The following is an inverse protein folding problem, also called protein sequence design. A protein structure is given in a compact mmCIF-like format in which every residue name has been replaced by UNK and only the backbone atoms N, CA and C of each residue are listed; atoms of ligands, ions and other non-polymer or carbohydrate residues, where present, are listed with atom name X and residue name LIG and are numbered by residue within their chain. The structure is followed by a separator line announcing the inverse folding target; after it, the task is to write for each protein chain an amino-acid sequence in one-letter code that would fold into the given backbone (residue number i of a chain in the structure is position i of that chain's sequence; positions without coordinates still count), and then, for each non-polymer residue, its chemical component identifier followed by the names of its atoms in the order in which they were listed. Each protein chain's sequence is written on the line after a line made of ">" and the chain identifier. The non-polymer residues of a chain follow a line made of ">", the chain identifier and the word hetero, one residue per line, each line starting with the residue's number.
data_IF_417888167144
#
_entry.id   IF_417888167144
#
_cell.length_a   1.000
_cell.length_b   1.000
_cell.length_c   1.000
_cell.angle_alpha   90.00
_cell.angle_beta   90.00
_cell.angle_gamma   90.00
#
_symmetry.space_group_name_H-M   'P 1'
#
loop_
_entity.id
_entity.type
_entity.pdbx_description
1 polymer ?
#
# COMPACT_ATOMS: atom_id res chain seq x y z
N UNK A 1 10.77 10.83 -16.32
CA UNK A 1 10.11 10.63 -15.10
C UNK A 1 8.65 11.51 -14.84
N UNK A 2 8.97 12.63 -15.82
CA UNK A 2 7.59 13.39 -15.85
C UNK A 2 6.84 13.12 -17.16
N UNK A 3 7.07 12.95 -17.84
CA UNK A 3 6.19 12.09 -19.05
C UNK A 3 5.49 11.24 -18.59
N UNK A 4 6.15 9.94 -17.54
CA UNK A 4 5.03 8.94 -17.28
C UNK A 4 4.49 9.80 -16.37
N UNK A 5 4.70 9.73 -15.34
CA UNK A 5 3.23 11.10 -14.59
C UNK A 5 2.35 11.84 -15.36
N UNK A 6 3.13 12.81 -16.51
CA UNK A 6 1.88 13.61 -17.12
C UNK A 6 0.89 12.51 -17.88
N UNK A 7 1.48 11.32 -17.91
CA UNK A 7 0.51 10.61 -18.71
C UNK A 7 -0.24 9.72 -17.91
N UNK A 8 0.19 9.54 -16.64
CA UNK A 8 -0.91 8.66 -15.64
C UNK A 8 -1.56 9.58 -14.82
N UNK A 9 -1.60 10.78 -14.90
CA UNK A 9 -2.04 11.38 -14.05
C UNK A 9 -2.16 12.83 -14.44
N UNK A 10 -2.84 12.91 -15.41
CA UNK A 10 -3.27 14.46 -16.31
C UNK A 10 -4.13 15.08 -16.24
N UNK A 11 -4.99 15.57 -14.92
CA UNK A 11 -5.33 16.09 -14.03
C UNK A 11 -5.12 16.39 -12.71
N UNK A 12 -3.44 15.90 -12.53
CA UNK A 12 -3.08 16.53 -11.20
C UNK A 12 -2.82 18.02 -11.40
N UNK A 13 -2.37 18.86 -9.86
CA UNK A 13 -2.18 19.78 -9.47
C UNK A 13 -1.50 20.02 -8.56
N UNK A 14 -0.70 21.13 -8.42
CA UNK A 14 0.49 21.90 -7.12
C UNK A 14 0.93 20.50 -7.01
N UNK A 15 1.88 19.83 -8.12
CA UNK A 15 2.81 18.69 -8.55
C UNK A 15 4.10 19.12 -7.71
N UNK A 16 4.64 18.94 -6.58
CA UNK A 16 5.86 19.20 -5.84
C UNK A 16 6.68 17.25 -6.15
N UNK A 17 7.78 17.85 -6.23
CA UNK A 17 8.70 16.59 -6.43
C UNK A 17 10.01 16.81 -5.15
N UNK A 18 9.91 15.34 -4.69
CA UNK A 18 10.92 14.99 -3.74
C UNK A 18 12.08 13.63 -4.02
N UNK A 19 12.82 13.79 -3.64
CA UNK A 19 14.16 12.39 -3.33
C UNK A 19 13.74 11.73 -2.27
N UNK A 20 12.99 10.12 -2.14
CA UNK A 20 12.76 9.31 -0.90
C UNK A 20 13.50 8.62 -1.36
N UNK A 21 14.17 8.12 -0.20
CA UNK A 21 14.52 6.47 -0.42
C UNK A 21 15.33 5.92 -1.76
N UNK A 22 16.25 6.75 -2.34
CA UNK A 22 16.15 6.74 -4.14
C UNK A 22 14.94 6.77 -5.01
N UNK A 23 14.34 7.34 -4.50
CA UNK A 23 13.08 7.67 -5.45
C UNK A 23 12.84 8.51 -5.83
N UNK A 24 12.01 8.87 -7.00
CA UNK A 24 11.61 10.40 -7.11
C UNK A 24 10.19 10.07 -6.53
N UNK A 25 9.81 10.77 -6.01
CA UNK A 25 7.81 11.27 -5.40
C UNK A 25 7.22 12.10 -5.83
N UNK A 26 6.52 12.28 -6.59
CA UNK A 26 5.73 13.25 -6.91
C UNK A 26 4.33 13.50 -5.43
N UNK A 27 4.54 14.87 -4.96
CA UNK A 27 3.32 15.37 -3.93
C UNK A 27 2.18 15.54 -5.27
N UNK A 28 1.41 15.67 -5.12
CA UNK A 28 0.61 16.20 -5.87
C UNK A 28 -1.00 15.65 -5.66
N UNK A 29 -2.05 16.96 -6.26
CA UNK A 29 -3.70 16.59 -5.92
C UNK A 29 -4.42 16.74 -7.64
N UNK A 30 -5.10 15.66 -6.96
CA UNK A 30 -6.38 14.94 -8.54
C UNK A 30 -7.59 15.07 -7.88
N UNK A 31 -8.74 15.64 -8.35
CA UNK A 31 -10.25 15.30 -7.90
C UNK A 31 -10.27 16.11 -6.70
N UNK A 32 -9.56 16.42 -6.08
CA UNK A 32 -9.62 16.74 -4.59
C UNK A 32 -9.31 15.99 -3.61
N UNK A 33 -8.45 15.12 -4.41
CA UNK A 33 -7.91 13.72 -3.29
C UNK A 33 -5.86 14.26 -3.47
N UNK A 34 -5.78 14.15 -2.13
CA UNK A 34 -3.91 14.27 -1.98
C UNK A 34 -3.68 12.89 -2.54
N UNK A 35 -2.32 12.75 -2.83
CA UNK A 35 -2.00 12.03 -3.64
C UNK A 35 -0.25 11.85 -3.50
N UNK A 36 0.32 10.38 -3.46
CA UNK A 36 1.74 10.90 -3.69
C UNK A 36 2.22 9.36 -5.01
N UNK A 37 3.01 9.63 -5.89
CA UNK A 37 3.68 8.42 -6.72
C UNK A 37 4.91 8.51 -6.98
N UNK A 38 5.50 7.37 -6.88
CA UNK A 38 6.92 6.95 -6.74
C UNK A 38 7.07 6.51 -7.51
N UNK A 39 8.46 6.26 -8.46
CA UNK A 39 9.48 6.52 -9.62
C UNK A 39 10.57 6.08 -9.12
N UNK A 40 11.42 5.36 -10.28
CA UNK A 40 12.49 5.24 -10.22
C UNK A 40 13.20 6.44 -10.87
N UNK A 41 14.82 6.26 -11.46
CA UNK A 41 14.77 7.53 -12.28
C UNK A 41 14.75 7.57 -13.76
N UNK A 42 14.97 6.15 -13.92
CA UNK A 42 14.19 5.57 -15.35
C UNK A 42 13.09 6.31 -16.09
N UNK A 43 11.69 6.58 -14.82
CA UNK A 43 10.67 6.71 -14.76
C UNK A 43 9.64 5.80 -14.68
N UNK A 44 9.72 4.70 -14.10
CA UNK A 44 9.47 4.08 -13.90
C UNK A 44 8.32 3.66 -12.77
N UNK A 45 7.24 3.66 -12.64
CA UNK A 45 5.92 3.44 -11.85
C UNK A 45 6.09 2.47 -10.63
N UNK A 46 6.28 2.49 -9.41
CA UNK A 46 6.25 1.52 -8.23
C UNK A 46 5.09 1.79 -7.54
N UNK A 47 4.38 2.93 -6.97
CA UNK A 47 3.40 2.87 -6.42
C UNK A 47 2.77 4.40 -6.14
N UNK A 48 1.32 4.12 -5.74
CA UNK A 48 0.44 5.37 -5.71
C UNK A 48 -0.23 5.40 -4.27
N UNK A 49 -0.09 6.11 -3.53
CA UNK A 49 -0.68 6.32 -2.05
C UNK A 49 -1.73 7.73 -2.86
N UNK A 50 -2.93 7.35 -2.12
CA UNK A 50 -4.33 8.26 -2.13
C UNK A 50 -4.58 8.51 -1.04
N UNK A 51 -5.19 8.78 -0.10
CA UNK A 51 -5.56 9.53 1.16
C UNK A 51 -7.18 9.32 0.49
N UNK A 52 -8.03 8.83 1.66
CA UNK A 52 -9.03 8.00 1.57
C UNK A 52 -9.75 8.45 2.48
N UNK A 53 -10.87 9.30 2.46
CA UNK A 53 -12.15 9.23 3.51
C UNK A 53 -12.19 7.92 4.10
N UNK A 54 -12.62 7.55 5.35
CA UNK A 54 -13.01 6.42 6.29
C UNK A 54 -14.51 5.92 5.54
N UNK A 55 -15.12 6.68 5.61
CA UNK A 55 -16.08 6.54 4.75
C UNK A 55 -16.45 5.75 2.94
N UNK A 56 -15.52 6.45 2.79
CA UNK A 56 -14.99 5.75 1.02
C UNK A 56 -14.05 4.42 0.92
N UNK A 57 -13.55 4.15 2.18
CA UNK A 57 -13.24 2.42 2.40
C UNK A 57 -13.78 1.64 1.83
N UNK A 58 -13.68 0.18 0.73
CA UNK A 58 -14.33 -0.25 0.71
C UNK A 58 -14.63 -1.13 1.93
N UNK A 59 -16.48 -1.89 1.59
CA UNK A 59 -17.20 -2.39 2.80
C UNK A 59 -16.48 -3.29 3.41
N UNK A 60 -15.67 -4.26 2.82
CA UNK A 60 -15.11 -5.36 3.76
C UNK A 60 -14.10 -4.87 4.55
N UNK A 61 -13.22 -3.69 4.18
CA UNK A 61 -12.55 -2.94 4.99
C UNK A 61 -12.79 -2.56 6.20
N UNK A 62 -13.90 -1.60 5.98
CA UNK A 62 -14.75 -1.30 7.36
C UNK A 62 -15.33 -2.54 8.01
N UNK A 63 -15.95 -3.14 7.76
CA UNK A 63 -16.78 -4.38 8.59
C UNK A 63 -15.12 -5.27 9.41
N UNK A 64 -14.09 -4.84 8.30
CA UNK A 64 -13.23 -6.09 9.58
C UNK A 64 -12.63 -5.08 10.23
N UNK A 65 -12.68 -3.98 9.87
CA UNK A 65 -11.86 -2.58 10.96
C UNK A 65 -12.90 -3.00 12.38
N UNK A 66 -14.72 -2.47 11.78
CA UNK A 66 -15.49 -2.63 13.10
C UNK A 66 -15.55 -3.81 13.55
N UNK A 67 -15.22 -4.97 13.37
CA UNK A 67 -15.38 -6.33 14.03
C UNK A 67 -14.14 -6.73 14.49
N UNK A 68 -13.26 -6.18 14.49
CA UNK A 68 -11.84 -6.03 15.09
C UNK A 68 -11.55 -6.00 16.12
N UNK A 69 -10.15 -6.16 16.85
CA UNK A 69 -9.71 -6.20 17.83
C UNK A 69 -9.12 -4.69 18.05
N UNK A 70 -9.08 -3.93 16.72
CA UNK A 70 -9.08 -2.29 17.00
C UNK A 70 -10.22 -1.50 16.77
N UNK A 71 -11.25 -2.24 16.74
CA UNK A 71 -12.64 -1.19 16.32
C UNK A 71 -12.95 0.05 16.91
N UNK A 72 -12.13 0.04 18.31
CA UNK A 72 -12.22 0.96 19.57
C UNK A 72 -11.04 2.11 19.58
N UNK A 73 -10.61 1.73 18.90
CA UNK A 73 -9.27 2.85 18.37
C UNK A 73 -9.86 3.85 17.61
N UNK A 74 -9.03 4.66 17.48
CA UNK A 74 -9.69 5.97 16.64
C UNK A 74 -9.11 5.83 15.29
N UNK A 75 -9.66 6.27 14.23
CA UNK A 75 -8.78 6.28 12.35
C UNK A 75 -8.90 7.49 12.62
N UNK A 76 -7.14 7.77 12.58
CA UNK A 76 -7.01 9.09 12.08
C UNK A 76 -6.52 9.44 10.84
N UNK A 77 -6.08 8.41 10.00
CA UNK A 77 -5.53 8.67 8.43
C UNK A 77 -5.90 6.87 7.93
N UNK A 78 -6.41 7.04 6.54
CA UNK A 78 -6.61 5.54 5.52
C UNK A 78 -6.16 6.11 4.42
N UNK A 79 -4.69 5.38 4.35
CA UNK A 79 -4.80 5.79 2.28
C UNK A 79 -5.10 4.21 1.59
N UNK A 80 -5.09 4.46 0.03
CA UNK A 80 -4.80 3.67 -0.26
C UNK A 80 -3.69 3.21 -1.17
N UNK A 81 -2.92 2.33 -1.14
CA UNK A 81 -1.83 1.98 -2.20
C UNK A 81 -2.12 1.28 -3.22
N UNK A 82 -1.72 1.49 -4.13
CA UNK A 82 -2.10 0.72 -5.56
C UNK A 82 -0.25 0.64 -6.05
N UNK A 83 -0.20 -0.42 -6.12
CA UNK A 83 1.59 -0.64 -6.40
C UNK A 83 1.54 -1.50 -7.68
N UNK A 84 2.52 -1.64 -8.55
CA UNK A 84 3.11 -2.41 -9.51
C UNK A 84 3.24 -4.20 -9.00
N UNK A 85 2.62 -4.88 -9.56
CA UNK A 85 2.30 -6.45 -9.81
C UNK A 85 2.30 -6.63 -8.51
N UNK A 86 1.74 -6.03 -7.56
CA UNK A 86 0.87 -6.43 -5.90
C UNK A 86 -0.54 -6.17 -6.35
N UNK A 87 -1.25 -6.75 -4.87
CA UNK A 87 -2.68 -6.23 -4.96
C UNK A 87 -2.61 -4.91 -3.98
N UNK A 88 -3.63 -4.15 -4.39
CA UNK A 88 -4.65 -2.49 -3.68
C UNK A 88 -4.15 -3.45 -2.46
N UNK A 89 -3.50 -2.63 -1.54
CA UNK A 89 -3.98 -2.52 -0.08
C UNK A 89 -4.26 -0.72 0.55
N UNK A 90 -4.85 -1.27 1.93
CA UNK A 90 -5.53 -0.02 2.27
C UNK A 90 -4.58 0.10 3.88
N UNK A 91 -4.32 1.11 4.22
CA UNK A 91 -3.00 1.84 5.08
C UNK A 91 -4.49 2.46 6.19
N UNK A 92 -4.36 1.92 7.45
CA UNK A 92 -5.30 2.61 8.48
C UNK A 92 -4.32 3.11 9.70
N UNK A 93 -4.15 4.06 9.94
CA UNK A 93 -3.59 5.08 10.54
C UNK A 93 -4.38 4.72 12.06
N UNK A 94 -4.29 4.24 13.15
CA UNK A 94 -4.82 4.41 14.09
C UNK A 94 -4.52 4.42 15.55
N UNK A 95 -5.28 5.14 16.80
CA UNK A 95 -4.54 5.28 17.94
C UNK A 95 -5.41 5.77 19.14
N UNK A 96 -4.79 4.90 20.28
CA UNK A 96 -6.09 5.15 21.25
C UNK A 96 -4.84 5.36 22.64
N UNK A 97 -4.81 6.24 23.62
CA UNK A 97 -4.31 7.09 24.23
C UNK A 97 -2.90 7.00 23.76
N UNK A 98 -1.63 7.17 23.96
CA UNK A 98 -0.52 7.12 23.71
C UNK A 98 -0.04 5.67 22.45
N UNK A 99 -0.71 4.97 22.09
CA UNK A 99 -0.10 4.49 21.68
C UNK A 99 -1.02 4.51 19.69
N UNK A 100 -0.07 4.43 18.89
CA UNK A 100 -0.48 4.11 17.25
C UNK A 100 -0.09 3.03 16.42
N UNK A 101 -1.00 2.62 16.06
CA UNK A 101 -0.39 1.68 15.18
C UNK A 101 -1.01 1.98 13.73
N UNK A 102 -0.09 1.37 12.84
CA UNK A 102 -0.31 0.96 11.12
C UNK A 102 -0.88 -0.67 11.16
N UNK A 103 -2.45 -0.61 10.21
CA UNK A 103 -3.17 -1.13 10.25
C UNK A 103 -3.28 -1.75 8.53
N UNK A 104 -3.02 -2.79 7.58
CA UNK A 104 -2.53 -2.68 6.19
C UNK A 104 -4.15 -4.11 6.05
N UNK A 105 -4.98 -3.51 5.35
CA UNK A 105 -5.99 -4.34 4.79
C UNK A 105 -5.67 -4.78 3.18
N UNK A 106 -6.27 -5.88 3.21
CA UNK A 106 -6.40 -6.20 1.83
C UNK A 106 -7.80 -5.70 1.29
N UNK A 107 -8.00 -5.52 0.13
CA UNK A 107 -9.29 -5.15 -0.56
C UNK A 107 -10.42 -5.78 -0.11
N UNK A 108 -10.34 -7.06 0.18
CA UNK A 108 -11.39 -8.21 0.51
C UNK A 108 -11.38 -8.30 2.43
N UNK A 109 -10.61 -7.13 3.71
CA UNK A 109 -11.04 -7.32 4.56
C UNK A 109 -9.94 -7.94 5.53
N UNK A 110 -9.06 -8.70 4.73
CA UNK A 110 -8.13 -9.21 5.23
C UNK A 110 -6.59 -8.53 6.24
N UNK A 111 -6.57 -8.27 7.48
CA UNK A 111 -5.84 -7.61 7.99
C UNK A 111 -4.54 -8.49 7.81
N UNK A 112 -3.40 -8.26 7.21
CA UNK A 112 -2.33 -8.52 6.20
C UNK A 112 -1.71 -7.91 7.49
N UNK A 113 -1.32 -6.95 8.56
CA UNK A 113 -0.34 -6.40 8.83
C UNK A 113 -0.65 -5.67 10.07
N UNK A 114 -0.58 -5.39 11.25
CA UNK A 114 -0.63 -4.24 12.14
C UNK A 114 0.73 -4.18 13.13
N UNK A 115 1.02 -3.35 12.83
CA UNK A 115 2.95 -2.89 13.26
C UNK A 115 2.18 -1.29 14.30
N UNK A 116 2.97 -1.57 15.38
CA UNK A 116 3.43 0.49 15.69
C UNK A 116 4.08 0.73 15.46
N UNK A 117 3.19 2.34 15.17
CA UNK A 117 3.95 3.42 14.33
C UNK A 117 4.70 4.33 15.55
N UNK A 118 6.31 4.10 15.50
CA UNK A 118 6.65 4.57 16.45
C UNK A 118 7.25 6.08 15.73
N UNK A 119 7.28 6.38 14.52
CA UNK A 119 7.69 7.62 13.77
C UNK A 119 6.57 8.53 13.89
N UNK A 120 5.62 8.19 13.42
CA UNK A 120 4.37 8.93 13.09
C UNK A 120 4.59 9.30 11.20
N UNK A 121 5.93 8.68 10.92
CA UNK A 121 5.78 8.82 9.86
C UNK A 121 5.11 8.18 8.39
N UNK A 122 4.30 9.52 7.84
CA UNK A 122 3.05 9.18 6.60
C UNK A 122 3.94 8.77 5.31
N UNK A 123 5.37 8.57 5.49
CA UNK A 123 5.28 8.10 4.24
C UNK A 123 5.27 6.31 4.11
N UNK A 124 4.54 5.37 2.96
CA UNK A 124 4.95 4.00 3.04
C UNK A 124 5.92 3.70 2.24
N UNK A 125 6.76 4.31 2.31
CA UNK A 125 8.10 3.33 1.76
C UNK A 125 8.76 1.96 1.94
N UNK A 126 7.96 1.75 3.10
CA UNK A 126 8.50 0.25 3.47
C UNK A 126 7.49 -0.74 2.64
N UNK A 127 6.49 0.31 2.11
CA UNK A 127 5.43 -0.88 1.27
C UNK A 127 5.24 -1.17 0.08
N UNK A 128 6.63 -0.52 -0.37
CA UNK A 128 6.88 -0.35 -2.36
C UNK A 128 7.33 -1.69 -2.27
N UNK A 129 6.97 -2.20 -4.12
CA UNK A 129 7.02 -3.75 -4.25
C UNK A 129 8.32 -4.08 -4.53
N UNK A 130 8.81 -5.23 -3.96
CA UNK A 130 10.20 -5.87 -4.53
C UNK A 130 9.98 -6.12 -5.89
N UNK A 131 10.76 -6.20 -6.73
CA UNK A 131 11.10 -6.85 -8.18
C UNK A 131 11.04 -9.13 -7.84
N UNK A 132 10.24 -9.15 -8.24
CA UNK A 132 9.80 -10.82 -7.82
C UNK A 132 10.88 -11.42 -9.51
N UNK A 133 11.62 -12.18 -8.87
CA UNK A 133 12.29 -13.03 -9.81
C UNK A 133 10.86 -14.25 -10.67
N UNK A 134 11.07 -14.34 -12.07
CA UNK A 134 10.23 -14.80 -12.73
C UNK A 134 10.08 -16.41 -12.33
N UNK A 135 11.30 -17.23 -12.15
CA UNK A 135 11.49 -18.10 -11.27
C UNK A 135 10.44 -18.25 -10.09
N UNK A 136 10.24 -16.99 -9.20
CA UNK A 136 9.51 -17.38 -8.01
C UNK A 136 7.82 -17.20 -8.41
N UNK A 137 7.14 -16.08 -9.46
CA UNK A 137 6.18 -15.67 -9.82
C UNK A 137 5.77 -17.47 -10.36
N UNK A 138 6.50 -18.25 -11.17
CA UNK A 138 6.17 -19.30 -11.63
C UNK A 138 5.93 -20.09 -10.82
N UNK A 139 6.57 -20.39 -9.75
CA UNK A 139 6.43 -21.27 -8.50
C UNK A 139 5.17 -20.87 -7.60
N UNK A 140 4.89 -19.65 -7.67
CA UNK A 140 3.48 -19.65 -6.72
C UNK A 140 2.40 -19.56 -7.51
N UNK A 141 2.44 -19.26 -8.87
CA UNK A 141 1.24 -19.84 -9.76
C UNK A 141 0.63 -21.63 -9.95
N UNK A 142 2.28 -22.14 -10.13
CA UNK A 142 1.82 -23.52 -9.86
C UNK A 142 0.94 -24.23 -8.59
N UNK A 143 1.64 -23.90 -7.44
CA UNK A 143 1.49 -24.25 -6.42
C UNK A 143 0.35 -23.42 -5.36
N UNK A 144 -0.08 -22.02 -5.56
CA UNK A 144 -1.03 -21.46 -5.38
C UNK A 144 -1.50 -21.16 -6.34
N UNK A 145 -2.56 -21.77 -7.28
CA UNK A 145 -3.45 -20.90 -8.28
C UNK A 145 -4.64 -20.21 -7.81
N UNK A 146 -3.89 -18.97 -8.16
CA UNK A 146 -5.59 -18.14 -8.12
C UNK A 146 -5.00 -17.09 -6.87
N UNK A 147 -3.70 -17.44 -6.05
CA UNK A 147 -3.16 -16.98 -5.24
C UNK A 147 -2.84 -15.33 -5.66
N UNK A 148 -3.05 -14.31 -4.96
CA UNK A 148 -2.77 -12.73 -5.12
C UNK A 148 -1.24 -12.30 -4.34
N UNK A 149 -0.83 -11.52 -5.24
CA UNK A 149 0.40 -11.10 -4.04
C UNK A 149 -0.09 -10.07 -3.49
N UNK A 150 0.50 -9.86 -2.56
CA UNK A 150 0.01 -8.75 -1.48
C UNK A 150 0.95 -8.07 -0.62
N UNK A 151 2.46 -8.64 -0.62
CA UNK A 151 3.69 -7.89 -0.36
C UNK A 151 4.95 -8.98 -0.64
N UNK A 152 6.35 -8.17 -0.80
CA UNK A 152 7.34 -9.12 -1.16
C UNK A 152 8.20 -8.31 -0.77
N UNK A 153 9.02 -9.05 0.41
CA UNK A 153 10.17 -7.95 1.00
C UNK A 153 11.52 -9.03 1.05
N UNK A 154 12.85 -8.01 0.90
CA UNK A 154 14.03 -8.89 0.72
C UNK A 154 14.73 -9.01 2.07
N UNK A 155 14.45 -10.07 2.50
CA UNK A 155 15.16 -10.39 4.22
C UNK A 155 16.69 -10.93 4.62
N UNK A 156 17.07 -11.07 5.22
CA UNK A 156 18.32 -11.68 5.21
C UNK A 156 18.54 -12.78 5.05
N UNK A 157 18.82 -13.45 4.13
CA UNK A 157 18.88 -14.80 3.35
C UNK A 157 18.24 -15.30 2.26
N UNK A 158 16.91 -14.70 2.02
CA UNK A 158 15.96 -14.79 0.54
C UNK A 158 15.18 -13.80 0.72
N UNK A 159 13.72 -13.79 -0.01
CA UNK A 159 13.02 -13.19 -0.24
C UNK A 159 11.69 -13.77 0.15
N UNK A 160 11.09 -12.91 1.28
CA UNK A 160 9.59 -13.41 1.82
C UNK A 160 8.73 -12.89 0.80
N UNK A 161 7.31 -13.63 0.27
CA UNK A 161 6.15 -13.58 -0.12
C UNK A 161 4.97 -13.70 0.27
N UNK A 162 3.91 -12.46 0.83
CA UNK A 162 3.32 -12.86 1.18
C UNK A 162 2.23 -12.78 0.19
N UNK A 163 1.17 -14.06 0.01
CA UNK A 163 0.01 -14.23 -0.43
C UNK A 163 -1.08 -14.54 0.28
N UNK A 164 -2.26 -14.40 -0.40
CA UNK A 164 -3.92 -14.73 -0.31
C UNK A 164 -4.31 -15.59 -0.91
N UNK A 165 -4.25 -17.19 -0.23
CA UNK A 165 -4.48 -18.21 -1.23
C UNK A 165 -6.29 -18.11 -1.19
N UNK A 166 -7.33 -17.85 -1.78
CA UNK A 166 -8.71 -17.98 -2.03
C UNK A 166 -9.34 -19.20 -1.37
N UNK A 167 -8.21 -20.01 -0.94
CA UNK A 167 -9.03 -21.60 -0.79
C UNK A 167 -9.35 -21.88 0.98
N UNK A 168 -8.76 -20.99 1.66
CA UNK A 168 -8.66 -21.11 3.12
C UNK A 168 -10.38 -21.15 3.73
N UNK A 169 -11.12 -21.90 4.17
CA UNK A 169 -12.39 -21.30 4.77
C UNK A 169 -12.60 -20.63 5.65
#
# INVERSE_FOLDING_TARGET
>A
VQDTFGRMFPGAGHVEWAGKQGYLVAEFREGGTDMQAWFDAAGKWYMTEEDVPYALLPQAVRTAFESGEYAAWHVDDADKLTREGLETVYVLEVEQRDAEYELVYSEDGVLLRAVPDADGDRDHGDMLPQELPQAVKDFIGRKYPGARIVDAEREKGGLEVEIIDGRTP
#
